data_IF_932711189144
#
_entry.id   IF_932711189144
#
_cell.length_a   1.000
_cell.length_b   1.000
_cell.length_c   1.000
_cell.angle_alpha   90.00
_cell.angle_beta   90.00
_cell.angle_gamma   90.00
#
_symmetry.space_group_name_H-M   'P 1'
#
loop_
_entity.id
_entity.type
_entity.pdbx_description
1 polymer ?
#
# COMPACT_ATOMS: atom_id res chain seq x y z
N UNK A 1 -64.34 -6.70 15.30
CA UNK A 1 -63.28 -7.24 16.47
C UNK A 1 -62.50 -7.87 15.42
N UNK A 2 -61.03 -8.07 16.28
CA UNK A 2 -59.84 -8.11 16.04
C UNK A 2 -58.98 -7.46 14.88
N UNK A 3 -57.94 -6.84 15.26
CA UNK A 3 -56.85 -6.45 14.12
C UNK A 3 -55.77 -7.49 13.47
N UNK A 4 -55.11 -7.28 12.88
CA UNK A 4 -53.98 -7.62 12.66
C UNK A 4 -52.87 -7.02 11.57
N UNK A 5 -51.78 -6.04 11.69
CA UNK A 5 -51.26 -5.61 10.78
C UNK A 5 -50.25 -6.98 9.77
N UNK A 6 -49.61 -6.68 9.10
CA UNK A 6 -48.30 -7.57 8.53
C UNK A 6 -47.77 -6.82 7.11
N UNK A 7 -46.72 -5.67 8.09
CA UNK A 7 -45.91 -5.20 7.05
C UNK A 7 -44.65 -6.21 7.40
N UNK A 8 -43.95 -6.52 6.02
CA UNK A 8 -42.49 -7.37 5.81
C UNK A 8 -41.60 -6.49 5.10
N UNK A 9 -40.84 -6.34 6.86
CA UNK A 9 -39.78 -5.57 5.90
C UNK A 9 -38.50 -6.41 5.90
N UNK A 10 -37.62 -6.11 4.62
CA UNK A 10 -36.17 -6.64 4.58
C UNK A 10 -35.13 -6.44 5.56
N UNK A 11 -34.57 -7.88 5.56
CA UNK A 11 -33.58 -7.83 6.72
C UNK A 11 -32.49 -7.68 6.33
N UNK A 12 -32.28 -6.31 6.31
CA UNK A 12 -30.88 -5.65 6.31
C UNK A 12 -30.05 -6.39 7.55
N UNK A 13 -28.87 -7.59 6.60
CA UNK A 13 -27.51 -8.19 7.65
C UNK A 13 -26.55 -6.79 7.69
N UNK A 14 -27.06 -6.39 9.02
CA UNK A 14 -25.85 -5.48 9.82
C UNK A 14 -24.55 -6.22 10.11
N UNK A 15 -23.44 -6.72 9.50
CA UNK A 15 -22.60 -7.43 10.26
C UNK A 15 -22.19 -6.10 12.00
N UNK A 16 -21.93 -6.75 12.71
CA UNK A 16 -22.02 -6.19 14.56
C UNK A 16 -20.40 -4.93 13.96
N UNK A 17 -20.96 -4.38 14.61
CA UNK A 17 -19.78 -3.47 14.58
C UNK A 17 -19.04 -3.97 15.81
N UNK A 18 -17.75 -4.50 16.08
CA UNK A 18 -17.13 -4.55 16.67
C UNK A 18 -15.86 -3.75 17.51
N UNK A 19 -16.34 -3.13 17.74
CA UNK A 19 -15.28 -2.10 18.94
C UNK A 19 -13.94 -2.72 19.47
N UNK A 20 -13.17 -2.36 19.97
CA UNK A 20 -11.96 -2.67 20.42
C UNK A 20 -12.49 -3.73 21.68
N UNK A 21 -12.73 -4.98 22.12
CA UNK A 21 -12.78 -5.66 22.87
C UNK A 21 -11.65 -5.48 23.79
N UNK A 22 -11.77 -4.46 24.90
CA UNK A 22 -11.30 -4.60 26.12
C UNK A 22 -11.60 -6.32 27.30
N UNK A 23 -10.50 -7.08 26.70
CA UNK A 23 -10.68 -8.36 27.72
C UNK A 23 -9.79 -8.17 28.70
N UNK A 24 -10.76 -8.09 29.67
CA UNK A 24 -10.50 -8.32 31.17
C UNK A 24 -8.86 -8.81 31.55
N UNK A 25 -8.33 -8.20 32.34
CA UNK A 25 -7.34 -8.72 32.83
C UNK A 25 -7.22 -10.44 33.15
N UNK A 26 -6.23 -11.49 32.21
CA UNK A 26 -5.50 -12.08 32.74
C UNK A 26 -5.25 -13.47 31.08
N UNK A 27 -4.54 -12.93 30.07
CA UNK A 27 -4.23 -14.05 29.24
C UNK A 27 -3.02 -12.59 28.44
N UNK A 28 -1.64 -13.35 28.11
CA UNK A 28 -0.48 -12.88 27.84
C UNK A 28 -1.13 -12.25 26.30
N UNK A 29 -1.30 -10.96 26.11
CA UNK A 29 -0.91 -10.14 24.82
C UNK A 29 0.03 -10.55 23.95
N UNK A 30 -0.35 -11.21 22.83
CA UNK A 30 0.53 -11.68 21.77
C UNK A 30 1.29 -10.76 21.64
N UNK A 31 2.55 -11.51 21.43
CA UNK A 31 3.97 -10.72 21.37
C UNK A 31 3.69 -9.61 20.22
N UNK A 32 3.07 -9.90 18.90
CA UNK A 32 3.10 -8.86 18.31
C UNK A 32 1.53 -8.24 17.71
N UNK A 33 1.78 -7.15 17.13
CA UNK A 33 0.80 -6.38 16.71
C UNK A 33 0.49 -7.41 14.73
N UNK A 34 -0.59 -7.27 14.82
CA UNK A 34 -0.75 -7.26 13.49
C UNK A 34 -1.92 -6.52 12.41
N UNK A 35 -0.79 -6.07 11.71
CA UNK A 35 -1.20 -5.28 10.67
C UNK A 35 -1.48 -5.88 9.25
N UNK A 36 -2.98 -5.13 8.50
CA UNK A 36 -3.58 -6.00 7.44
C UNK A 36 -2.84 -4.35 6.52
N UNK A 37 -2.07 -5.01 5.58
CA UNK A 37 -2.32 -4.05 4.52
C UNK A 37 -2.84 -4.42 3.14
N UNK A 38 -3.48 -3.36 2.29
CA UNK A 38 -3.82 -3.93 0.60
C UNK A 38 -2.53 -4.10 -0.32
N UNK A 39 -2.41 -4.44 -1.41
CA UNK A 39 -1.74 -4.72 -2.13
C UNK A 39 -2.13 -4.36 -3.40
N UNK A 40 -1.51 -3.90 -4.49
CA UNK A 40 -1.62 -4.18 -6.22
C UNK A 40 -0.22 -4.36 -6.31
N UNK A 41 -0.59 -5.30 -7.34
CA UNK A 41 1.21 -5.66 -7.98
C UNK A 41 1.33 -6.25 -9.39
N UNK A 42 2.20 -5.86 -9.72
CA UNK A 42 2.08 -6.40 -11.58
C UNK A 42 3.40 -7.05 -11.65
N UNK A 43 4.27 -7.86 -10.28
CA UNK A 43 5.24 -8.97 -10.51
C UNK A 43 4.50 -10.28 -11.21
N UNK A 44 5.64 -10.87 -11.47
CA UNK A 44 4.98 -12.64 -11.91
C UNK A 44 4.49 -13.04 -11.22
N UNK A 45 3.88 -14.02 -10.68
CA UNK A 45 3.21 -15.27 -9.97
C UNK A 45 4.46 -16.03 -9.66
N UNK A 46 5.14 -16.82 -8.84
CA UNK A 46 6.07 -17.40 -9.11
C UNK A 46 5.35 -19.28 -8.96
N UNK A 47 4.63 -19.15 -8.64
CA UNK A 47 3.37 -20.42 -7.69
C UNK A 47 3.79 -20.95 -6.91
N UNK A 48 4.68 -20.39 -5.63
CA UNK A 48 5.08 -20.61 -5.06
C UNK A 48 4.31 -20.81 -3.55
N UNK A 49 4.40 -21.29 -2.22
CA UNK A 49 3.35 -21.63 -1.54
C UNK A 49 3.80 -20.79 -0.51
N UNK A 50 4.86 -20.17 -0.09
CA UNK A 50 5.74 -19.03 0.95
C UNK A 50 5.35 -17.65 0.70
N UNK A 51 4.76 -16.76 1.45
CA UNK A 51 4.12 -15.67 1.44
C UNK A 51 5.44 -14.99 0.97
N UNK A 52 6.32 -15.17 1.43
CA UNK A 52 7.60 -14.19 1.13
C UNK A 52 7.97 -14.44 -0.49
N UNK A 53 7.79 -15.52 -1.07
CA UNK A 53 8.66 -16.36 -2.35
C UNK A 53 7.18 -15.97 -3.17
N UNK A 54 6.14 -15.74 -3.25
CA UNK A 54 4.75 -15.98 -4.00
C UNK A 54 5.05 -14.64 -5.29
N UNK A 55 5.74 -13.38 -5.02
CA UNK A 55 5.76 -12.86 -6.07
C UNK A 55 7.74 -12.37 -6.31
N UNK A 56 7.73 -12.76 -7.69
CA UNK A 56 8.91 -12.34 -8.38
C UNK A 56 9.26 -11.26 -8.46
N UNK A 57 10.56 -11.07 -8.97
CA UNK A 57 10.76 -10.09 -9.53
C UNK A 57 10.87 -9.74 -11.14
N UNK A 58 10.00 -10.67 -11.68
CA UNK A 58 9.77 -10.69 -13.20
C UNK A 58 8.18 -9.73 -13.61
N UNK A 59 8.32 -9.55 -14.49
CA UNK A 59 6.81 -8.94 -15.35
C UNK A 59 5.57 -10.14 -15.22
N UNK A 60 4.50 -9.54 -14.47
CA UNK A 60 3.35 -10.13 -14.17
C UNK A 60 2.73 -10.04 -15.72
N UNK A 61 1.49 -10.36 -16.12
CA UNK A 61 0.65 -10.32 -16.83
C UNK A 61 -0.44 -9.61 -16.69
N UNK A 62 -0.44 -8.61 -16.01
CA UNK A 62 -1.49 -8.11 -15.24
C UNK A 62 -1.59 -7.46 -13.45
N UNK A 63 -2.18 -6.49 -13.34
CA UNK A 63 -2.15 -6.29 -11.80
C UNK A 63 -2.77 -7.41 -10.80
N UNK A 64 -2.47 -7.61 -10.05
CA UNK A 64 -2.99 -8.66 -9.30
C UNK A 64 -3.37 -8.03 -8.15
N UNK A 65 -4.48 -8.32 -7.57
CA UNK A 65 -5.24 -7.15 -6.12
C UNK A 65 -4.94 -8.31 -5.11
N UNK A 66 -5.08 -7.96 -3.93
CA UNK A 66 -4.85 -8.46 -2.47
C UNK A 66 -4.79 -7.69 -1.15
N UNK A 67 -4.94 -8.32 -0.04
CA UNK A 67 -4.42 -8.19 1.38
C UNK A 67 -2.53 -9.01 1.85
N UNK A 68 -2.16 -8.35 2.43
CA UNK A 68 -1.36 -8.85 3.27
C UNK A 68 -1.26 -8.89 5.01
N UNK A 69 -1.17 -9.32 5.73
CA UNK A 69 -1.05 -9.59 7.14
C UNK A 69 0.12 -9.50 7.57
N UNK A 70 0.82 -8.47 8.73
CA UNK A 70 1.78 -8.19 8.87
C UNK A 70 2.46 -8.39 9.81
N UNK A 71 2.63 -9.10 10.75
CA UNK A 71 3.62 -9.19 12.33
C UNK A 71 4.16 -7.52 12.47
N UNK A 72 3.94 -6.86 13.56
CA UNK A 72 5.10 -5.86 13.90
C UNK A 72 4.89 -6.45 15.56
N UNK A 73 6.59 -6.53 15.84
CA UNK A 73 6.76 -6.85 17.66
C UNK A 73 6.12 -5.68 18.23
N UNK A 74 5.82 -5.84 18.98
CA UNK A 74 5.43 -5.02 20.78
C UNK A 74 6.62 -4.24 21.25
N UNK A 75 7.54 -4.46 21.21
CA UNK A 75 8.72 -3.43 21.02
C UNK A 75 9.70 -2.91 20.26
N UNK A 76 8.60 -2.70 19.44
CA UNK A 76 8.81 -2.61 17.89
C UNK A 76 9.86 -0.65 18.43
N UNK A 77 10.66 -0.21 17.51
CA UNK A 77 11.34 1.22 17.60
C UNK A 77 10.98 2.10 16.25
N UNK A 78 10.36 2.88 16.73
CA UNK A 78 9.65 3.81 15.55
C UNK A 78 10.89 3.94 14.60
N UNK A 79 10.18 3.35 13.16
CA UNK A 79 11.31 3.70 12.11
C UNK A 79 12.42 2.75 11.76
N UNK A 80 12.69 1.70 12.83
CA UNK A 80 13.66 0.64 12.80
C UNK A 80 13.30 -0.56 11.85
N UNK A 81 13.37 -1.18 10.70
CA UNK A 81 12.73 -2.38 10.26
C UNK A 81 13.24 -3.36 11.06
N UNK A 82 13.10 -4.61 12.00
CA UNK A 82 13.10 -5.32 12.68
C UNK A 82 13.18 -6.19 11.77
N UNK A 83 14.66 -7.10 11.22
CA UNK A 83 15.02 -8.52 10.63
C UNK A 83 15.76 -9.16 10.98
N UNK A 84 15.86 -10.83 10.88
CA UNK A 84 16.83 -11.78 10.80
C UNK A 84 18.23 -11.27 10.62
N UNK A 85 19.35 -10.63 11.24
CA UNK A 85 20.79 -10.48 11.34
C UNK A 85 21.47 -11.40 11.03
N UNK A 86 22.23 -11.66 9.43
CA UNK A 86 22.85 -12.13 9.19
C UNK A 86 23.88 -12.09 10.16
N UNK A 87 24.24 -11.00 10.66
CA UNK A 87 25.71 -10.51 11.15
C UNK A 87 25.56 -10.86 12.42
N UNK A 88 24.62 -11.34 13.09
CA UNK A 88 23.71 -11.83 14.47
C UNK A 88 23.45 -13.33 14.31
N UNK A 89 24.13 -14.24 13.36
CA UNK A 89 23.74 -15.54 12.94
C UNK A 89 22.14 -15.72 13.18
N UNK A 90 21.10 -14.92 12.81
CA UNK A 90 19.59 -15.12 12.83
C UNK A 90 19.68 -14.87 11.49
N UNK A 91 18.91 -16.76 11.39
CA UNK A 91 18.85 -17.18 9.43
C UNK A 91 17.06 -17.54 10.04
N UNK A 92 16.16 -16.49 10.54
CA UNK A 92 14.97 -17.27 10.37
C UNK A 92 13.72 -16.14 11.30
N UNK A 93 12.88 -15.84 10.55
CA UNK A 93 11.94 -14.56 10.62
C UNK A 93 11.34 -15.21 12.19
N UNK A 94 11.29 -14.44 12.78
CA UNK A 94 10.49 -14.62 14.44
C UNK A 94 9.84 -13.60 14.27
N UNK A 95 8.05 -13.94 14.34
CA UNK A 95 7.07 -12.78 14.21
C UNK A 95 7.24 -11.63 15.49
N UNK A 96 8.04 -12.30 16.81
CA UNK A 96 7.96 -11.45 18.04
C UNK A 96 9.34 -10.92 17.96
N UNK A 97 9.95 -11.25 17.15
CA UNK A 97 11.30 -10.10 17.13
C UNK A 97 11.35 -9.49 15.87
N UNK A 98 10.94 -9.90 14.73
CA UNK A 98 11.05 -9.28 13.65
C UNK A 98 9.32 -9.04 12.77
N UNK A 99 9.66 -8.09 11.96
CA UNK A 99 9.01 -7.76 11.01
C UNK A 99 8.66 -8.43 9.75
N UNK A 100 7.11 -9.69 9.91
CA UNK A 100 7.19 -10.77 9.45
C UNK A 100 6.02 -10.73 8.48
N UNK A 101 6.03 -10.76 6.89
CA UNK A 101 4.60 -11.36 5.89
C UNK A 101 3.76 -12.53 6.41
N UNK A 102 2.94 -12.43 7.52
CA UNK A 102 2.37 -13.72 7.57
C UNK A 102 1.44 -14.28 6.40
N UNK A 103 1.01 -13.76 5.98
CA UNK A 103 -0.74 -14.18 4.84
C UNK A 103 -0.67 -13.36 3.73
N UNK A 104 -1.31 -13.31 2.85
CA UNK A 104 -1.16 -13.42 1.44
C UNK A 104 -2.77 -13.57 0.79
N UNK A 105 -3.97 -12.61 1.01
CA UNK A 105 -5.06 -12.69 0.43
C UNK A 105 -5.40 -12.48 -1.02
N UNK A 106 -5.30 -13.36 -2.34
CA UNK A 106 -5.89 -12.69 -3.22
C UNK A 106 -7.28 -12.20 -3.36
N UNK A 107 -7.36 -11.20 -4.06
CA UNK A 107 -8.85 -10.71 -4.02
C UNK A 107 -9.02 -10.48 -6.06
N UNK A 108 -10.31 -9.99 -6.35
CA UNK A 108 -11.04 -9.95 -7.38
C UNK A 108 -10.67 -8.69 -7.07
N UNK A 109 -10.68 -7.40 -8.19
CA UNK A 109 -10.27 -6.29 -8.71
C UNK A 109 -11.63 -5.90 -7.33
N UNK A 110 -12.83 -6.24 -7.79
CA UNK A 110 -14.04 -5.37 -7.21
C UNK A 110 -14.11 -5.46 -5.97
N UNK A 111 -13.72 -6.67 -5.79
CA UNK A 111 -13.50 -7.35 -4.31
C UNK A 111 -12.40 -6.42 -3.43
N UNK A 112 -11.73 -6.13 -4.10
CA UNK A 112 -10.26 -5.15 -3.59
C UNK A 112 -10.28 -3.88 -2.69
N UNK A 113 -11.33 -3.01 -4.42
CA UNK A 113 -11.79 -1.82 -4.03
C UNK A 113 -12.65 -1.92 -2.94
N UNK A 114 -13.93 -2.54 -2.73
CA UNK A 114 -14.95 -2.72 -1.57
C UNK A 114 -14.04 -2.64 -0.46
N UNK A 115 -12.99 -3.39 -0.11
CA UNK A 115 -12.45 -3.66 0.95
C UNK A 115 -11.59 -2.52 1.38
N UNK A 116 -10.87 -1.84 0.27
CA UNK A 116 -10.24 -0.19 0.77
C UNK A 116 -11.10 0.56 0.79
N UNK A 117 -12.14 1.12 0.42
CA UNK A 117 -13.50 1.80 0.29
C UNK A 117 -13.85 1.68 2.02
N UNK A 118 -14.15 -0.05 2.36
CA UNK A 118 -14.62 0.08 3.68
C UNK A 118 -13.76 0.44 4.87
N UNK A 119 -12.09 0.38 4.57
CA UNK A 119 -11.20 0.65 5.38
C UNK A 119 -11.25 1.98 5.25
N UNK A 120 -11.21 2.56 4.07
CA UNK A 120 -10.93 3.72 4.24
C UNK A 120 -12.03 4.52 5.23
N UNK A 121 -13.38 4.49 4.35
CA UNK A 121 -14.23 5.09 5.22
C UNK A 121 -14.91 4.59 6.77
N UNK A 122 -14.00 3.58 7.53
CA UNK A 122 -14.11 3.46 9.25
C UNK A 122 -12.79 4.39 9.85
N UNK A 123 -12.38 5.03 8.62
CA UNK A 123 -11.41 6.36 9.62
C UNK A 123 -11.91 7.71 9.69
N UNK A 124 -11.92 8.35 10.75
CA UNK A 124 -12.14 9.86 10.94
C UNK A 124 -12.38 10.43 9.97
N UNK A 125 -11.35 10.46 8.82
CA UNK A 125 -11.36 11.22 7.28
C UNK A 125 -11.37 10.91 6.21
N UNK A 126 -12.14 9.72 6.44
CA UNK A 126 -12.26 8.38 4.87
C UNK A 126 -10.75 8.38 3.95
N UNK A 127 -9.32 8.29 4.61
CA UNK A 127 -8.62 8.57 4.12
C UNK A 127 -7.66 7.06 3.65
N UNK A 128 -6.94 7.07 2.85
CA UNK A 128 -6.00 6.08 2.12
C UNK A 128 -4.69 7.03 1.68
N UNK A 129 -3.58 5.83 2.38
CA UNK A 129 -2.33 6.20 1.47
C UNK A 129 -1.58 4.48 0.99
N UNK A 130 -1.15 5.33 -0.35
CA UNK A 130 -0.48 4.58 -1.54
C UNK A 130 0.50 4.56 -1.57
N UNK A 131 1.90 3.30 -1.23
CA UNK A 131 3.36 3.17 -1.12
C UNK A 131 3.54 2.90 -2.15
N UNK A 132 4.59 3.45 -3.33
CA UNK A 132 5.47 3.07 -4.27
C UNK A 132 7.13 2.73 -3.63
N UNK A 133 7.02 1.80 -3.76
CA UNK A 133 8.65 1.03 -2.83
C UNK A 133 9.60 1.95 -4.41
N UNK A 134 10.91 1.54 -3.73
CA UNK A 134 12.19 1.82 -4.99
C UNK A 134 12.53 0.89 -5.35
N UNK A 135 13.94 0.78 -5.80
CA UNK A 135 15.01 -0.41 -6.27
C UNK A 135 14.98 -1.22 -5.36
N UNK A 136 15.61 -2.27 -6.27
CA UNK A 136 15.81 -3.36 -5.30
C UNK A 136 14.91 -3.80 -3.95
N UNK A 137 13.52 -3.87 -4.18
CA UNK A 137 12.84 -4.24 -3.01
C UNK A 137 12.15 -5.48 -3.38
N UNK A 138 12.19 -6.62 -2.59
CA UNK A 138 11.09 -7.53 -2.66
C UNK A 138 9.44 -7.35 -2.17
N UNK A 139 8.69 -7.85 -2.60
CA UNK A 139 7.53 -7.87 -2.47
C UNK A 139 7.45 -7.85 -1.27
N UNK A 140 8.18 -8.95 -0.30
CA UNK A 140 7.50 -8.52 1.01
C UNK A 140 8.14 -7.80 1.87
N UNK A 141 9.53 -7.26 1.59
CA UNK A 141 9.87 -5.84 1.75
C UNK A 141 9.11 -4.91 1.66
N UNK A 142 8.83 -4.48 0.87
CA UNK A 142 7.53 -3.70 0.53
C UNK A 142 5.98 -3.41 1.60
N UNK A 143 6.21 -4.65 1.34
CA UNK A 143 4.53 -5.07 2.36
C UNK A 143 5.17 -4.98 4.27
N UNK A 144 6.26 -5.11 4.33
CA UNK A 144 6.35 -5.01 6.24
C UNK A 144 6.80 -3.53 6.02
N UNK A 145 7.41 -2.68 4.99
CA UNK A 145 7.70 -1.14 5.00
C UNK A 145 6.24 -0.73 5.32
N UNK A 146 5.04 -1.05 4.34
CA UNK A 146 3.87 -0.24 4.30
C UNK A 146 2.96 -1.03 5.64
N UNK A 147 3.40 -1.99 6.49
CA UNK A 147 2.90 -2.21 7.41
C UNK A 147 3.64 -1.55 8.49
N UNK A 148 4.29 -0.71 8.76
CA UNK A 148 5.48 -0.31 9.57
C UNK A 148 4.96 1.03 9.72
N UNK A 149 4.83 1.61 8.35
CA UNK A 149 4.12 3.04 8.35
C UNK A 149 3.19 3.05 9.08
N UNK A 150 2.16 2.06 8.72
CA UNK A 150 0.76 2.05 8.91
C UNK A 150 0.87 2.19 10.68
N UNK A 151 1.74 1.39 11.26
CA UNK A 151 1.73 1.05 13.19
C UNK A 151 2.20 2.83 13.07
N UNK A 152 3.35 3.02 12.70
CA UNK A 152 4.05 4.21 13.53
C UNK A 152 3.57 5.23 13.43
N UNK A 153 2.95 5.26 12.25
CA UNK A 153 1.78 6.55 12.10
C UNK A 153 0.40 6.48 13.05
N UNK A 154 0.37 5.57 13.52
CA UNK A 154 -1.11 4.90 14.07
C UNK A 154 -2.15 4.98 13.30
N UNK A 155 -1.92 5.22 11.56
CA UNK A 155 -2.61 5.21 10.35
C UNK A 155 -4.17 4.57 10.62
N UNK A 156 -4.98 5.18 10.64
CA UNK A 156 -6.40 4.40 10.96
C UNK A 156 -7.04 4.31 9.45
N UNK A 157 -6.76 4.53 8.40
CA UNK A 157 -7.55 4.90 6.70
C UNK A 157 -6.87 3.31 6.08
N UNK A 158 -7.20 3.43 4.96
CA UNK A 158 -6.25 1.98 4.40
C UNK A 158 -5.01 1.98 3.89
N UNK A 159 -4.22 1.33 4.09
CA UNK A 159 -2.67 1.41 3.73
C UNK A 159 -2.76 0.02 2.55
N UNK A 160 -2.35 1.20 1.86
CA UNK A 160 -1.97 0.65 0.14
C UNK A 160 -0.75 0.48 -0.49
N UNK A 161 0.20 -0.98 -0.82
CA UNK A 161 1.33 -0.82 -1.69
C UNK A 161 1.24 -0.94 -3.17
N UNK A 162 1.95 -0.48 -3.90
CA UNK A 162 1.80 -0.85 -5.26
C UNK A 162 3.42 -1.17 -5.67
N UNK A 163 3.29 -2.82 -5.82
CA UNK A 163 4.42 -3.36 -5.33
C UNK A 163 4.74 -3.78 -7.25
N UNK A 164 6.10 -2.68 -7.62
CA UNK A 164 5.85 -2.90 -8.93
C UNK A 164 7.48 -4.08 -9.50
N UNK A 165 7.64 -4.84 -10.53
CA UNK A 165 9.09 -5.84 -10.34
C UNK A 165 9.97 -5.00 -10.37
N UNK A 166 10.56 -4.62 -9.35
CA UNK A 166 12.01 -4.32 -9.07
C UNK A 166 12.95 -5.73 -9.08
N UNK A 167 13.91 -6.14 -9.46
CA UNK A 167 15.25 -6.73 -9.24
C UNK A 167 15.64 -6.40 -7.92
N UNK A 168 15.54 -7.56 -7.18
CA UNK A 168 15.84 -7.61 -5.69
C UNK A 168 17.55 -8.00 -5.98
N UNK A 169 18.60 -7.54 -6.82
CA UNK A 169 19.79 -7.43 -6.69
C UNK A 169 20.70 -6.71 -7.54
N UNK A 170 21.77 -5.73 -6.67
CA UNK A 170 22.35 -3.89 -7.27
C UNK A 170 22.88 -4.50 -8.78
N UNK A 171 22.77 -5.96 -9.37
CA UNK A 171 23.55 -5.29 -11.12
C UNK A 171 22.69 -5.37 -11.80
N UNK A 172 21.54 -4.73 -11.92
CA UNK A 172 20.23 -4.29 -12.42
C UNK A 172 19.71 -3.34 -13.22
N UNK A 173 20.60 -1.99 -12.01
CA UNK A 173 19.73 -0.77 -12.37
C UNK A 173 19.32 -0.54 -13.52
N UNK A 174 19.99 -0.32 -14.74
CA UNK A 174 19.61 -0.18 -15.95
C UNK A 174 18.21 -1.42 -16.20
N UNK A 175 17.87 -2.28 -15.95
CA UNK A 175 16.88 -3.23 -16.71
C UNK A 175 15.55 -2.42 -15.15
N UNK A 176 15.92 -2.27 -14.32
CA UNK A 176 14.82 -1.95 -13.17
C UNK A 176 14.60 0.08 -13.87
N UNK A 177 15.40 0.52 -14.41
CA UNK A 177 14.89 1.80 -14.98
C UNK A 177 14.16 1.39 -16.32
N UNK A 178 13.88 0.38 -17.22
CA UNK A 178 12.91 -0.01 -18.18
C UNK A 178 12.05 -0.50 -17.56
N UNK A 179 11.78 -0.90 -16.63
CA UNK A 179 11.09 -2.18 -15.74
C UNK A 179 9.99 -1.26 -15.01
N UNK A 180 10.46 0.04 -14.28
CA UNK A 180 9.16 0.94 -13.51
C UNK A 180 9.01 1.93 -14.83
N UNK A 181 9.15 2.23 -16.10
CA UNK A 181 8.89 2.70 -17.36
C UNK A 181 7.68 1.71 -17.88
N UNK A 182 7.66 0.26 -17.55
CA UNK A 182 6.67 -0.42 -18.31
C UNK A 182 5.42 -0.47 -17.18
N UNK A 183 5.80 -0.58 -15.87
CA UNK A 183 4.51 -0.22 -14.84
C UNK A 183 3.99 1.18 -14.38
N UNK A 184 4.51 1.75 -15.26
CA UNK A 184 3.95 3.25 -15.55
C UNK A 184 2.62 2.96 -15.78
N UNK A 185 2.34 2.88 -16.59
CA UNK A 185 0.67 2.86 -17.27
C UNK A 185 -0.42 1.85 -16.08
N UNK A 186 0.27 0.49 -15.78
CA UNK A 186 -0.35 0.06 -14.71
C UNK A 186 -0.58 0.64 -13.22
N UNK A 187 0.38 1.95 -13.00
CA UNK A 187 0.07 2.46 -11.95
C UNK A 187 -0.88 3.32 -12.34
N UNK A 188 -0.53 4.59 -13.01
CA UNK A 188 -1.50 4.95 -13.79
C UNK A 188 -3.09 4.73 -13.82
N UNK A 189 -3.03 3.47 -14.18
CA UNK A 189 -4.76 3.07 -13.89
C UNK A 189 -5.04 2.55 -12.73
N UNK A 190 -3.92 2.12 -11.68
CA UNK A 190 -4.20 1.53 -10.06
C UNK A 190 -4.41 3.24 -9.63
N UNK A 191 -3.65 4.34 -10.12
CA UNK A 191 -4.37 5.13 -9.52
C UNK A 191 -5.52 5.85 -9.33
N UNK A 192 -5.95 5.79 -10.93
CA UNK A 192 -7.40 6.25 -11.47
C UNK A 192 -8.27 5.29 -10.69
N UNK A 193 -8.21 3.66 -10.73
CA UNK A 193 -9.23 3.07 -10.06
C UNK A 193 -9.25 3.34 -8.42
N UNK A 194 -8.20 3.45 -7.88
CA UNK A 194 -8.42 3.57 -6.21
C UNK A 194 -9.21 5.17 -5.83
N UNK A 195 -8.76 5.94 -7.14
CA UNK A 195 -9.51 7.09 -6.78
C UNK A 195 -10.94 7.41 -6.99
N UNK A 196 -11.33 6.26 -8.07
CA UNK A 196 -13.02 6.26 -8.37
C UNK A 196 -13.72 5.56 -7.99
N UNK A 197 -13.03 4.52 -7.38
CA UNK A 197 -13.77 2.79 -7.10
C UNK A 197 -13.85 2.73 -5.31
N UNK A 198 -13.14 4.25 -5.14
CA UNK A 198 -13.40 3.64 -3.07
C UNK A 198 -13.79 5.46 -2.86
N UNK A 199 -14.06 5.10 -1.76
CA UNK A 199 -14.73 6.59 -0.81
C UNK A 199 -13.83 6.95 -0.43
N UNK A 200 -12.27 6.50 -0.48
CA UNK A 200 -11.47 7.56 0.13
C UNK A 200 -11.89 9.05 -0.20
N UNK A 201 -11.66 9.94 0.48
CA UNK A 201 -11.35 11.52 0.03
C UNK A 201 -10.73 12.20 0.04
N UNK A 202 -9.75 11.75 0.64
CA UNK A 202 -7.84 11.92 1.25
C UNK A 202 -7.13 11.04 0.59
N UNK A 203 -6.41 10.80 -0.68
CA UNK A 203 -5.61 9.56 -0.81
C UNK A 203 -4.04 10.39 -0.65
N UNK A 204 -3.45 9.67 0.21
CA UNK A 204 -1.81 10.40 0.49
C UNK A 204 -0.55 9.32 -0.56
N UNK A 205 -0.01 10.01 -1.38
CA UNK A 205 0.84 9.39 -2.15
C UNK A 205 2.64 9.34 -1.35
N UNK A 206 2.91 8.22 -1.40
CA UNK A 206 4.52 8.00 -1.10
C UNK A 206 4.95 7.29 -1.59
N UNK A 207 6.07 7.65 -2.32
CA UNK A 207 6.98 6.97 -3.13
C UNK A 207 8.80 7.38 -2.33
N UNK A 208 9.78 5.89 -2.85
CA UNK A 208 10.95 5.63 -2.27
C UNK A 208 11.65 5.81 -3.47
N UNK A 209 13.27 6.43 -3.55
CA UNK A 209 13.94 5.93 -4.77
C UNK A 209 13.45 6.13 -6.12
N UNK A 210 13.61 4.75 -6.94
CA UNK A 210 12.86 5.07 -8.21
C UNK A 210 11.49 4.40 -8.04
N UNK A 211 11.15 4.09 -7.13
CA UNK A 211 9.51 4.50 -7.33
C UNK A 211 9.05 5.75 -7.54
N UNK A 212 9.48 7.08 -7.35
CA UNK A 212 9.38 8.64 -7.67
C UNK A 212 9.18 8.71 -9.00
N UNK A 213 9.98 8.10 -10.09
CA UNK A 213 9.85 8.02 -11.31
C UNK A 213 8.38 7.43 -11.77
N UNK A 214 8.72 6.43 -11.86
CA UNK A 214 6.78 5.47 -11.54
C UNK A 214 5.73 6.29 -11.43
N UNK A 215 5.60 7.13 -10.12
CA UNK A 215 4.85 7.54 -9.77
C UNK A 215 4.66 9.21 -10.18
N UNK A 216 5.70 9.65 -10.49
CA UNK A 216 5.15 11.08 -10.81
C UNK A 216 4.89 10.87 -12.42
N UNK A 217 5.53 9.75 -13.51
CA UNK A 217 5.38 9.45 -14.79
C UNK A 217 3.43 9.55 -14.75
N UNK A 218 3.42 8.70 -13.54
CA UNK A 218 1.61 8.52 -13.60
C UNK A 218 1.10 9.54 -13.40
N UNK A 219 1.77 10.31 -12.48
CA UNK A 219 0.61 11.54 -12.29
C UNK A 219 0.65 12.48 -13.62
N UNK A 220 1.58 12.41 -14.15
CA UNK A 220 1.88 13.10 -15.30
C UNK A 220 1.04 13.03 -16.39
N UNK A 221 0.95 11.57 -16.32
CA UNK A 221 -0.09 10.77 -17.98
C UNK A 221 -1.73 11.39 -17.35
N UNK A 222 -1.79 11.01 -15.86
CA UNK A 222 -3.17 11.28 -15.43
C UNK A 222 -3.42 12.99 -15.69
N UNK A 223 -2.40 14.14 -15.55
CA UNK A 223 -2.46 15.27 -16.36
C UNK A 223 -3.00 15.96 -17.29
N UNK A 224 -2.22 15.08 -17.97
CA UNK A 224 -2.35 15.29 -19.77
C UNK A 224 -3.43 14.89 -20.51
N UNK A 225 -3.97 13.52 -19.63
CA UNK A 225 -5.07 12.58 -19.89
C UNK A 225 -6.35 13.97 -19.57
N UNK A 226 -6.41 14.58 -18.45
CA UNK A 226 -7.21 15.23 -17.85
C UNK A 226 -8.32 14.84 -16.99
N UNK A 227 -7.87 14.11 -15.90
CA UNK A 227 -7.99 13.08 -15.07
C UNK A 227 -8.52 13.94 -13.92
N UNK A 228 -8.93 15.07 -13.92
CA UNK A 228 -8.74 16.28 -12.46
C UNK A 228 -10.08 16.03 -11.63
N UNK A 229 -10.49 15.28 -11.66
CA UNK A 229 -11.34 14.77 -10.03
C UNK A 229 -10.80 12.91 -9.04
N UNK A 230 -10.27 12.66 -10.28
CA UNK A 230 -8.91 11.38 -9.45
C UNK A 230 -8.12 12.31 -9.06
N UNK A 231 -7.13 13.71 -10.07
CA UNK A 231 -6.37 14.30 -9.41
C UNK A 231 -6.31 14.86 -8.10
N UNK A 232 -7.75 15.49 -8.06
CA UNK A 232 -8.15 16.03 -6.80
C UNK A 232 -8.10 15.31 -5.54
N UNK A 233 -8.67 13.77 -5.74
CA UNK A 233 -8.65 13.11 -4.23
C UNK A 233 -6.71 12.66 -4.04
N UNK A 234 -5.63 13.24 -4.20
CA UNK A 234 -4.68 13.14 -3.92
C UNK A 234 -4.02 14.16 -3.93
N UNK A 235 -3.96 14.75 -2.09
CA UNK A 235 -3.91 15.82 -1.31
C UNK A 235 -2.64 15.81 -0.85
N UNK A 236 -1.55 15.25 -0.56
CA UNK A 236 -0.18 14.90 -0.03
C UNK A 236 0.57 14.06 -0.87
N UNK A 237 1.63 14.91 -1.67
CA UNK A 237 2.53 13.63 -2.92
C UNK A 237 3.87 13.45 -1.49
N UNK A 238 4.78 12.64 -0.96
CA UNK A 238 5.89 12.58 -0.70
C UNK A 238 6.48 11.65 -1.20
N UNK A 239 8.01 12.51 -1.39
CA UNK A 239 8.48 11.99 -2.89
C UNK A 239 9.92 12.06 -1.10
N UNK A 240 10.29 10.43 -0.68
CA UNK A 240 11.83 9.89 -0.37
C UNK A 240 12.50 9.85 -0.87
N UNK A 241 13.79 10.30 -1.19
CA UNK A 241 15.08 10.42 -1.90
C UNK A 241 14.81 10.19 -3.47
N UNK A 242 14.26 11.22 -3.76
CA UNK A 242 13.82 10.84 -5.17
C UNK A 242 15.15 10.47 -6.14
N UNK A 243 15.05 9.64 -6.94
CA UNK A 243 15.77 9.46 -8.22
C UNK A 243 15.75 9.91 -9.42
N UNK A 244 15.48 11.02 -9.45
CA UNK A 244 14.70 11.68 -10.79
C UNK A 244 15.78 13.24 -10.91
N UNK A 245 16.41 13.30 -11.90
CA UNK A 245 17.24 14.20 -12.07
C UNK A 245 16.33 16.16 -11.95
N UNK A 246 17.00 16.76 -11.01
CA UNK A 246 16.13 17.71 -10.10
C UNK A 246 16.02 19.00 -11.45
N UNK A 247 16.37 19.09 -12.90
CA UNK A 247 16.18 20.07 -13.76
C UNK A 247 14.75 20.00 -14.61
N UNK A 248 15.09 17.93 -15.08
CA UNK A 248 13.97 17.33 -15.29
C UNK A 248 12.82 17.67 -14.53
N UNK A 249 12.96 17.28 -12.97
CA UNK A 249 11.97 17.24 -12.16
C UNK A 249 11.32 19.41 -12.03
N UNK A 250 11.89 20.19 -11.29
CA UNK A 250 11.39 21.39 -11.70
C UNK A 250 10.57 22.03 -13.13
N UNK A 251 11.27 21.40 -14.08
CA UNK A 251 10.55 22.04 -15.21
C UNK A 251 9.62 21.00 -15.66
N UNK A 252 9.69 20.35 -15.89
CA UNK A 252 8.44 19.05 -16.57
C UNK A 252 7.85 18.38 -15.52
N UNK A 253 7.92 18.45 -14.27
CA UNK A 253 7.14 17.61 -13.48
C UNK A 253 6.36 18.02 -11.95
N UNK A 254 7.58 18.86 -11.07
CA UNK A 254 6.74 19.62 -10.48
C UNK A 254 5.67 20.67 -11.10
N UNK A 255 5.79 21.39 -12.13
CA UNK A 255 4.62 21.87 -12.15
C UNK A 255 3.32 21.28 -12.91
N UNK A 256 3.28 20.40 -12.79
CA UNK A 256 2.31 19.29 -13.48
C UNK A 256 1.26 18.81 -11.93
N UNK A 257 2.70 18.57 -11.00
CA UNK A 257 1.86 17.69 -9.53
C UNK A 257 1.46 18.49 -8.29
N UNK A 258 1.85 19.50 -8.76
CA UNK A 258 1.72 21.02 -7.59
C UNK A 258 0.50 21.73 -7.45
N UNK A 259 -0.45 21.27 -8.76
CA UNK A 259 -1.66 22.47 -8.83
C UNK A 259 -2.85 21.82 -7.71
N UNK A 260 -2.86 22.66 -6.78
CA UNK A 260 -3.95 22.42 -5.41
C UNK A 260 -3.54 21.25 -4.54
N UNK A 261 -2.19 20.96 -4.49
CA UNK A 261 -1.82 19.81 -3.64
C UNK A 261 -0.65 20.14 -2.80
N UNK A 262 -0.75 19.91 -1.58
CA UNK A 262 0.78 19.58 -1.11
C UNK A 262 2.02 18.60 -1.52
N UNK A 263 2.93 18.85 -2.04
CA UNK A 263 4.43 18.01 -2.33
C UNK A 263 5.48 18.09 -1.35
N UNK A 264 5.72 17.09 -0.55
CA UNK A 264 6.42 17.52 0.60
C UNK A 264 7.83 16.20 -0.30
N UNK A 265 9.05 17.33 -0.45
CA UNK A 265 10.29 16.25 -0.85
C UNK A 265 11.08 16.03 0.30
N UNK A 266 11.60 15.01 0.72
CA UNK A 266 12.99 14.93 1.43
C UNK A 266 14.35 14.28 0.48
N UNK A 267 14.83 14.98 0.02
CA UNK A 267 16.01 15.04 -0.56
C UNK A 267 17.78 15.28 0.16
N UNK A 268 18.42 14.51 -0.18
CA UNK A 268 19.92 13.86 -0.06
C UNK A 268 20.82 14.49 -0.71
#
# INVERSE_FOLDING_TARGET
MSSSDGTVLADSLVEPNEGPILLDGRGDEPAYAEVRIFYATDRNDTGRSESDLRFGSGRGSGVVYGSCTVSIPRDHRMGELERPSVLRFQFRENPEKHVVLLKIDDYEADEFFERVSAKAGASDSSEAFVFVHGYNVSFDAAARRTAQMTYDLGFKGAPVMYSWPSRGALSAYGADETTIKWATPHIAQFLKDIANRTEAETIHLIAHSMGNRGLTAALTQLVDEGEVDVLRKFKEIILTAPDIDADIFKRDILPKITTDRRVTLYAS
#
